data_IF_067453727216
#
_entry.id   IF_067453727216
#
_cell.length_a   1.000
_cell.length_b   1.000
_cell.length_c   1.000
_cell.angle_alpha   90.00
_cell.angle_beta   90.00
_cell.angle_gamma   90.00
#
_symmetry.space_group_name_H-M   'P 1'
#
loop_
_entity.id
_entity.type
_entity.pdbx_description
1 polymer ?
#
# COMPACT_ATOMS: atom_id res chain seq x y z
N UNK A 1 7.80 18.75 -25.43
CA UNK A 1 6.37 18.92 -24.95
C UNK A 1 6.32 17.97 -23.67
N UNK A 2 7.04 18.09 -22.62
CA UNK A 2 6.81 17.14 -21.69
C UNK A 2 5.48 17.29 -20.81
N UNK A 3 5.23 16.27 -21.21
CA UNK A 3 3.66 16.53 -20.49
C UNK A 3 3.67 16.15 -18.96
N UNK A 4 3.12 16.93 -18.25
CA UNK A 4 3.46 16.25 -16.49
C UNK A 4 3.41 15.59 -16.04
N UNK A 5 2.04 14.66 -16.82
CA UNK A 5 1.19 13.26 -17.03
C UNK A 5 1.77 11.92 -17.77
N UNK A 6 2.97 11.96 -17.99
CA UNK A 6 3.44 10.87 -18.82
C UNK A 6 3.26 9.65 -18.71
N UNK A 7 2.95 8.89 -19.06
CA UNK A 7 2.78 7.50 -18.92
C UNK A 7 3.84 6.57 -19.68
N UNK A 8 4.10 5.98 -18.79
CA UNK A 8 5.67 4.80 -19.63
C UNK A 8 5.13 3.58 -19.69
N UNK A 9 5.00 3.37 -21.14
CA UNK A 9 4.31 1.76 -21.41
C UNK A 9 5.99 0.81 -21.68
N UNK A 10 5.41 -0.25 -21.03
CA UNK A 10 6.87 -1.51 -21.25
C UNK A 10 5.95 -2.48 -22.50
N UNK A 11 6.89 -1.76 -23.36
CA UNK A 11 6.32 -2.89 -24.64
C UNK A 11 6.39 -4.34 -24.63
N UNK A 12 7.72 -5.02 -23.84
CA UNK A 12 8.30 -6.11 -23.64
C UNK A 12 7.29 -6.91 -23.40
N UNK A 13 6.37 -6.81 -22.73
CA UNK A 13 5.19 -7.92 -21.82
C UNK A 13 3.87 -7.79 -23.32
N UNK A 14 2.77 -8.31 -23.44
CA UNK A 14 1.71 -8.84 -24.62
C UNK A 14 0.64 -9.16 -23.35
N UNK A 15 -0.56 -7.95 -23.58
CA UNK A 15 -0.02 -6.64 -23.94
C UNK A 15 0.85 -6.12 -23.29
N UNK A 16 1.46 -4.52 -23.89
CA UNK A 16 2.34 -3.74 -23.23
C UNK A 16 1.33 -3.36 -21.80
N UNK A 17 2.44 -3.28 -20.94
CA UNK A 17 1.99 -3.11 -19.80
C UNK A 17 2.01 -1.49 -19.02
N UNK A 18 1.57 -0.54 -18.72
CA UNK A 18 1.67 1.31 -18.62
C UNK A 18 1.80 1.11 -17.52
N UNK A 19 2.77 2.41 -16.68
CA UNK A 19 3.34 2.58 -15.49
C UNK A 19 3.83 3.94 -15.20
N UNK A 20 3.18 4.45 -14.81
CA UNK A 20 3.61 5.55 -13.82
C UNK A 20 4.98 6.03 -13.10
N UNK A 21 5.81 6.66 -13.89
CA UNK A 21 7.26 7.38 -13.36
C UNK A 21 6.89 7.95 -12.34
N UNK A 22 7.24 7.48 -10.78
CA UNK A 22 7.74 8.28 -9.63
C UNK A 22 9.24 8.22 -9.56
N UNK A 23 9.31 9.14 -8.50
CA UNK A 23 10.88 9.82 -8.37
C UNK A 23 11.75 8.47 -7.60
N UNK A 24 10.85 7.86 -7.52
CA UNK A 24 11.79 6.71 -6.49
C UNK A 24 11.19 4.79 -6.43
N UNK A 25 10.32 5.13 -7.70
CA UNK A 25 9.26 3.86 -7.77
C UNK A 25 8.96 3.84 -9.11
N UNK A 26 8.22 3.05 -9.93
CA UNK A 26 7.54 2.32 -10.97
C UNK A 26 6.26 1.84 -10.87
N UNK A 27 5.16 2.54 -10.69
CA UNK A 27 3.92 2.16 -10.58
C UNK A 27 2.99 1.47 -11.64
N UNK A 28 2.20 0.32 -11.70
CA UNK A 28 2.14 -0.21 -12.44
C UNK A 28 0.38 0.61 -12.75
N UNK A 29 -0.02 0.49 -13.70
CA UNK A 29 -1.16 0.95 -13.90
C UNK A 29 -2.06 0.09 -14.26
N UNK A 30 -3.57 -0.13 -13.22
CA UNK A 30 -4.30 -0.58 -14.18
C UNK A 30 -5.31 -0.39 -14.95
N UNK A 31 -5.79 0.59 -14.34
CA UNK A 31 -6.96 1.49 -14.89
C UNK A 31 -6.29 3.14 -14.97
N UNK A 32 -7.12 3.61 -15.91
CA UNK A 32 -7.39 5.19 -16.24
C UNK A 32 -8.67 5.58 -16.75
N UNK A 33 -8.97 6.66 -15.75
CA UNK A 33 -10.53 7.16 -15.84
C UNK A 33 -9.88 9.06 -16.39
N UNK A 34 -10.91 9.61 -16.24
CA UNK A 34 -11.02 11.08 -16.63
C UNK A 34 -10.57 11.71 -15.56
N UNK A 35 -10.62 11.39 -14.66
CA UNK A 35 -10.78 11.92 -13.16
C UNK A 35 -9.12 11.15 -12.15
N UNK A 36 -8.92 9.94 -12.48
CA UNK A 36 -7.91 9.19 -11.68
C UNK A 36 -7.68 8.38 -11.90
N UNK A 37 -6.50 7.93 -11.96
CA UNK A 37 -5.54 6.74 -12.10
C UNK A 37 -5.50 5.46 -11.34
N UNK A 38 -5.71 4.57 -11.36
CA UNK A 38 -5.69 3.57 -10.35
C UNK A 38 -3.66 2.43 -10.99
N UNK A 39 -3.38 2.56 -9.32
CA UNK A 39 -2.33 1.62 -9.81
C UNK A 39 -2.41 0.37 -9.10
N UNK A 40 -1.32 -0.71 -9.54
CA UNK A 40 -1.51 -1.50 -8.32
C UNK A 40 -1.21 -1.22 -7.02
N UNK A 41 -1.30 -1.90 -6.52
CA UNK A 41 -0.88 -1.68 -5.10
C UNK A 41 0.36 -2.34 -4.43
N UNK A 42 1.13 -1.61 -4.14
CA UNK A 42 2.33 -2.11 -3.87
C UNK A 42 2.50 -3.11 -2.74
N UNK A 43 1.49 -3.05 -1.91
CA UNK A 43 1.26 -4.25 -1.33
C UNK A 43 0.55 -5.23 -1.92
N UNK A 44 1.26 -6.44 -2.01
CA UNK A 44 0.97 -8.09 -2.79
C UNK A 44 1.78 -8.66 -2.13
N UNK A 45 2.17 -8.44 -1.10
CA UNK A 45 3.22 -10.02 -0.48
C UNK A 45 3.19 -10.22 1.03
N UNK A 46 2.20 -10.00 1.48
CA UNK A 46 1.88 -10.76 2.90
C UNK A 46 1.06 -11.85 2.44
N UNK A 47 1.61 -12.82 2.17
CA UNK A 47 1.20 -14.41 2.24
C UNK A 47 -0.37 -14.39 2.38
N UNK A 48 -1.19 -13.92 0.98
CA UNK A 48 -2.31 -14.77 1.06
C UNK A 48 -2.40 -16.07 0.36
N UNK A 49 -2.23 -16.80 1.10
CA UNK A 49 -2.12 -18.20 1.04
C UNK A 49 -1.25 -19.49 1.77
N UNK A 50 -1.11 -19.53 3.10
CA UNK A 50 -0.50 -20.13 3.41
C UNK A 50 -0.88 -20.86 4.62
N UNK A 51 -2.18 -21.75 4.05
CA UNK A 51 -2.91 -22.92 4.64
C UNK A 51 -1.75 -24.17 4.52
N UNK A 52 -1.09 -24.23 5.72
CA UNK A 52 0.05 -25.43 6.12
C UNK A 52 1.42 -25.33 5.57
N UNK A 53 1.80 -24.15 5.09
CA UNK A 53 3.21 -23.95 5.59
C UNK A 53 3.34 -23.11 6.58
N UNK A 54 4.22 -22.93 7.71
CA UNK A 54 4.65 -22.50 8.43
C UNK A 54 5.89 -21.48 8.16
N UNK A 55 5.91 -20.21 8.21
CA UNK A 55 6.86 -19.46 7.65
C UNK A 55 8.21 -20.56 8.19
N UNK A 56 8.95 -19.85 7.69
CA UNK A 56 10.51 -19.89 8.15
C UNK A 56 10.28 -19.43 9.73
N UNK A 57 10.82 -19.80 10.53
CA UNK A 57 11.35 -18.37 11.92
C UNK A 57 11.73 -17.99 11.70
N UNK A 58 12.29 -17.14 10.76
CA UNK A 58 13.11 -15.83 10.96
C UNK A 58 12.20 -14.68 10.03
N UNK A 59 11.10 -15.06 9.87
CA UNK A 59 10.64 -13.66 9.10
C UNK A 59 9.87 -12.79 9.96
N UNK A 60 10.58 -12.00 10.79
CA UNK A 60 10.55 -10.81 11.00
C UNK A 60 10.56 -9.61 10.64
N UNK A 61 11.20 -9.48 9.55
CA UNK A 61 11.14 -8.05 8.85
C UNK A 61 10.15 -7.57 8.70
N UNK A 62 9.63 -6.46 9.34
CA UNK A 62 8.64 -5.36 8.82
C UNK A 62 9.04 -4.93 7.55
N UNK A 63 7.76 -4.96 6.73
CA UNK A 63 7.39 -4.75 5.16
C UNK A 63 7.77 -3.03 5.20
N UNK A 64 8.24 -2.32 4.56
CA UNK A 64 8.59 -1.15 4.58
C UNK A 64 8.36 -0.70 2.80
N UNK A 65 7.24 0.03 2.70
CA UNK A 65 7.09 0.94 1.19
C UNK A 65 7.51 2.15 1.26
N UNK A 66 7.73 2.74 0.46
CA UNK A 66 7.86 4.39 -0.05
C UNK A 66 7.38 4.59 -1.31
N UNK A 67 5.87 6.01 -1.36
CA UNK A 67 5.85 6.63 -2.66
C UNK A 67 6.58 8.00 -2.67
N UNK A 68 7.13 8.62 -3.30
CA UNK A 68 7.48 9.76 -3.72
C UNK A 68 6.29 10.37 -4.92
N UNK A 69 5.68 11.72 -4.43
CA UNK A 69 5.49 12.40 -5.20
C UNK A 69 5.72 13.78 -5.16
N UNK A 70 7.27 13.78 -4.78
CA UNK A 70 8.18 15.16 -5.35
C UNK A 70 8.39 15.41 -6.92
N UNK A 71 7.67 16.48 -6.97
CA UNK A 71 8.24 17.00 -8.82
C UNK A 71 7.48 16.18 -9.57
N UNK A 72 6.39 15.37 -9.38
CA UNK A 72 5.46 15.25 -9.66
C UNK A 72 3.70 15.46 -9.92
N UNK A 73 3.37 15.69 -10.41
CA UNK A 73 1.48 16.07 -10.76
C UNK A 73 0.82 15.11 -10.01
N UNK A 74 1.10 13.90 -9.32
CA UNK A 74 0.42 13.06 -8.75
C UNK A 74 0.11 13.03 -7.35
N UNK A 75 -0.97 12.51 -6.99
CA UNK A 75 -1.68 12.81 -5.63
C UNK A 75 -2.63 11.83 -5.29
N UNK A 76 -3.08 11.44 -4.01
CA UNK A 76 -3.94 10.06 -3.51
C UNK A 76 -4.94 11.26 -3.53
N UNK A 77 -6.11 10.57 -3.84
CA UNK A 77 -7.67 10.53 -3.57
C UNK A 77 -7.99 10.70 -2.43
N UNK A 78 -9.07 10.70 -2.04
CA UNK A 78 -9.79 10.59 -0.89
C UNK A 78 -10.56 9.38 -1.25
N UNK A 79 -10.85 7.88 -2.36
CA UNK A 79 -11.13 6.80 -2.38
C UNK A 79 -9.61 6.07 -2.14
N UNK A 80 -8.88 6.48 -1.44
CA UNK A 80 -7.01 5.68 -1.28
C UNK A 80 -7.14 5.14 0.27
N UNK A 81 -7.07 4.26 0.73
CA UNK A 81 -7.58 4.05 1.82
C UNK A 81 -5.91 2.91 2.20
N UNK A 82 -5.09 2.63 3.27
CA UNK A 82 -4.60 1.64 3.67
C UNK A 82 -5.50 0.56 4.43
N UNK A 83 -5.05 -0.76 3.95
CA UNK A 83 -5.94 -1.70 4.23
C UNK A 83 -5.02 -2.98 4.60
N UNK A 84 -5.24 -3.63 5.74
CA UNK A 84 -4.36 -4.74 6.51
C UNK A 84 -5.39 -5.86 6.27
N UNK A 85 -4.60 -6.99 5.99
CA UNK A 85 -5.16 -8.59 6.37
C UNK A 85 -4.08 -9.01 7.03
N UNK A 86 -4.77 -9.98 7.97
CA UNK A 86 -3.37 -10.96 8.51
C UNK A 86 -4.36 -10.72 10.24
N UNK A 87 -3.65 -11.68 11.33
CA UNK A 87 -3.84 -11.95 12.52
C UNK A 87 -3.11 -10.99 13.29
N UNK A 88 -3.40 -10.09 14.50
CA UNK A 88 -2.52 -9.30 15.15
C UNK A 88 -1.38 -8.43 14.35
N UNK A 89 -2.02 -8.50 12.50
CA UNK A 89 -0.92 -7.31 12.63
C UNK A 89 -1.60 -5.84 11.92
N UNK A 90 -0.23 -4.93 12.43
CA UNK A 90 -0.27 -3.59 12.43
C UNK A 90 0.17 -3.06 11.25
N UNK A 91 -0.77 -2.19 10.33
CA UNK A 91 -0.28 -1.23 9.55
C UNK A 91 -0.13 -0.08 9.57
N UNK A 92 0.70 0.88 9.21
CA UNK A 92 1.29 2.08 9.29
C UNK A 92 1.14 2.62 8.46
N UNK A 93 1.15 4.10 8.00
CA UNK A 93 1.00 5.20 6.78
C UNK A 93 1.41 6.58 7.59
N UNK A 94 2.57 6.79 7.06
CA UNK A 94 3.21 9.00 7.03
C UNK A 94 3.25 9.30 6.48
N UNK A 95 3.22 10.14 6.40
CA UNK A 95 3.03 11.59 5.28
C UNK A 95 4.31 12.27 6.06
N UNK A 96 5.33 12.53 5.26
CA UNK A 96 6.43 13.05 5.33
C UNK A 96 6.54 13.96 4.18
N UNK A 97 6.50 15.78 4.76
CA UNK A 97 7.38 16.73 3.99
C UNK A 97 8.52 17.05 4.52
N UNK A 98 9.25 17.98 3.26
CA UNK A 98 10.84 17.88 3.54
C UNK A 98 11.27 18.43 5.38
N UNK A 99 10.70 18.25 5.96
CA UNK A 99 10.53 18.76 7.71
C UNK A 99 10.93 17.41 8.22
N UNK A 100 11.44 17.09 8.91
CA UNK A 100 11.78 15.84 10.19
C UNK A 100 10.36 15.21 10.86
N UNK A 101 9.30 15.61 10.74
CA UNK A 101 8.39 15.20 11.18
C UNK A 101 7.05 15.19 10.38
N UNK A 102 6.61 13.83 10.58
CA UNK A 102 5.92 13.40 9.76
C UNK A 102 3.91 14.07 10.33
N UNK A 103 3.51 15.01 9.03
CA UNK A 103 2.47 15.68 8.73
C UNK A 103 1.51 14.79 8.69
N UNK A 104 1.16 13.50 8.57
CA UNK A 104 0.10 12.86 8.86
C UNK A 104 0.78 11.64 9.00
N UNK A 105 -0.15 10.61 10.15
CA UNK A 105 0.25 9.47 10.03
C UNK A 105 -1.65 8.74 10.76
N UNK A 106 -1.15 7.53 9.99
CA UNK A 106 -2.52 7.04 10.32
C UNK A 106 -2.24 5.21 10.42
N UNK A 107 -3.00 4.05 10.47
CA UNK A 107 -2.86 3.06 10.84
C UNK A 107 -3.90 2.48 11.08
N UNK A 108 -4.12 0.88 11.51
CA UNK A 108 -5.06 -0.12 11.56
C UNK A 108 -4.20 -1.14 12.08
N UNK A 109 -5.02 -1.99 13.30
CA UNK A 109 -4.44 -3.00 13.29
C UNK A 109 -5.86 -3.92 12.91
N UNK A 110 -5.24 -5.23 11.93
CA UNK A 110 -5.83 -6.59 11.95
C UNK A 110 -6.10 -7.73 13.12
N UNK A 111 -7.05 -7.50 13.73
CA UNK A 111 -7.13 -8.35 14.94
C UNK A 111 -7.99 -9.86 14.65
N UNK A 112 -7.96 -10.90 15.67
CA UNK A 112 -8.65 -11.82 15.25
C UNK A 112 -8.72 -12.78 16.64
N UNK A 113 -9.98 -12.83 17.22
CA UNK A 113 -10.51 -13.11 18.68
C UNK A 113 -10.51 -14.70 18.46
N UNK A 114 -10.79 -14.88 17.09
CA UNK A 114 -10.33 -16.77 17.53
C UNK A 114 -9.15 -16.93 16.08
N UNK A 115 -8.26 -18.32 16.79
CA UNK A 115 -7.52 -18.62 15.90
C UNK A 115 -7.87 -19.10 14.36
N UNK A 116 -8.31 -18.28 13.52
CA UNK A 116 -8.17 -17.88 12.18
C UNK A 116 -8.96 -16.61 11.36
N UNK A 117 -8.30 -17.02 10.60
CA UNK A 117 -9.32 -15.73 9.78
C UNK A 117 -10.57 -15.56 8.86
N UNK A 118 -11.22 -15.51 9.42
CA UNK A 118 -13.08 -15.49 8.85
C UNK A 118 -12.72 -15.12 6.87
N UNK A 119 -13.12 -16.09 6.85
CA UNK A 119 -12.76 -16.39 4.98
C UNK A 119 -14.49 -15.64 4.36
N UNK A 120 -15.26 -15.31 5.09
CA UNK A 120 -16.45 -14.71 5.10
C UNK A 120 -16.53 -13.43 5.85
N UNK A 121 -16.30 -12.42 5.72
CA UNK A 121 -16.33 -11.24 6.32
C UNK A 121 -16.09 -10.08 4.97
N UNK A 122 -16.94 -8.84 5.29
CA UNK A 122 -16.77 -7.59 5.73
C UNK A 122 -15.66 -6.98 6.22
N UNK A 123 -14.82 -6.19 6.04
CA UNK A 123 -13.71 -5.42 6.48
C UNK A 123 -14.63 -4.07 7.25
N UNK A 124 -14.54 -3.33 8.35
CA UNK A 124 -13.61 -4.38 9.54
C UNK A 124 -14.11 -5.07 10.35
N UNK A 125 -13.63 -6.61 10.01
CA UNK A 125 -14.02 -7.69 10.98
C UNK A 125 -12.66 -9.16 10.94
N UNK A 126 -13.17 -9.68 11.84
CA UNK A 126 -11.76 -10.99 11.73
C UNK A 126 -10.51 -11.20 10.95
N UNK A 127 -9.67 -10.40 11.30
CA UNK A 127 -8.56 -10.03 10.34
C UNK A 127 -8.15 -9.65 9.43
N UNK A 128 -9.13 -8.39 9.32
CA UNK A 128 -8.80 -7.32 8.14
C UNK A 128 -9.08 -5.98 8.83
N UNK A 129 -8.47 -4.45 8.44
CA UNK A 129 -8.78 -3.51 8.95
C UNK A 129 -8.19 -2.31 7.60
N UNK A 130 -9.44 -1.20 7.41
CA UNK A 130 -8.88 -0.41 6.69
C UNK A 130 -8.99 0.65 7.64
N UNK A 131 -7.99 1.92 7.22
CA UNK A 131 -7.82 3.06 7.44
C UNK A 131 -7.76 4.33 6.04
N UNK A 132 -8.04 5.23 6.30
CA UNK A 132 -8.55 6.38 5.25
C UNK A 132 -7.45 7.17 5.33
N UNK A 133 -6.64 7.26 4.00
CA UNK A 133 -5.66 8.48 3.70
C UNK A 133 -6.62 9.78 3.62
N UNK A 134 -6.35 10.57 4.44
CA UNK A 134 -7.00 12.15 3.56
C UNK A 134 -6.07 12.56 2.93
N UNK A 135 -6.89 13.12 1.91
CA UNK A 135 -6.54 13.90 1.01
C UNK A 135 -5.50 15.15 1.34
N UNK A 136 -4.83 15.72 -0.13
CA UNK A 136 -4.52 17.33 -0.06
C UNK A 136 -3.29 17.36 0.93
N UNK A 137 -2.70 16.71 1.46
CA UNK A 137 -1.65 16.16 2.32
C UNK A 137 -0.03 15.83 1.42
N UNK A 138 -0.08 15.03 0.50
CA UNK A 138 0.67 14.67 -0.12
C UNK A 138 1.66 14.98 -1.45
N UNK A 139 0.84 16.21 -2.17
CA UNK A 139 1.46 16.80 -3.40
C UNK A 139 2.91 17.50 -3.00
N UNK A 140 4.05 16.70 -4.00
CA UNK A 140 5.45 17.32 -3.41
C UNK A 140 5.85 16.16 -1.82
N UNK A 141 5.37 14.71 -1.49
CA UNK A 141 5.56 14.73 -0.20
C UNK A 141 6.10 12.91 -0.40
N UNK A 142 6.43 12.60 0.99
CA UNK A 142 6.92 11.25 0.86
C UNK A 142 5.83 10.28 1.56
N UNK A 143 5.15 9.39 0.88
CA UNK A 143 4.45 8.09 2.02
C UNK A 143 5.47 7.11 2.29
N UNK A 144 5.39 6.93 3.83
CA UNK A 144 5.87 5.36 4.36
C UNK A 144 4.80 4.74 4.63
N UNK A 145 4.46 3.79 4.32
CA UNK A 145 3.89 2.35 4.42
C UNK A 145 4.78 1.68 5.41
N UNK A 146 4.39 1.00 6.44
CA UNK A 146 4.98 0.13 7.14
C UNK A 146 4.23 -0.90 7.80
N UNK A 147 4.60 -2.23 7.89
CA UNK A 147 3.52 -2.99 8.47
C UNK A 147 4.74 -4.32 9.28
N UNK A 148 4.06 -4.48 10.54
CA UNK A 148 4.45 -5.09 11.16
C UNK A 148 3.50 -6.48 11.03
N UNK A 149 4.30 -8.00 10.93
CA UNK A 149 3.76 -9.21 11.34
C UNK A 149 4.26 -9.86 12.47
N UNK A 150 2.70 -9.89 13.50
CA UNK A 150 3.01 -10.03 14.59
C UNK A 150 2.26 -11.67 14.71
N UNK A 151 1.41 -12.33 14.04
CA UNK A 151 0.78 -13.14 14.16
C UNK A 151 1.36 -14.93 13.38
N UNK A 152 2.49 -15.03 13.67
CA UNK A 152 2.90 -16.89 13.22
C UNK A 152 3.41 -17.08 14.69
N UNK A 153 3.29 -17.20 15.71
CA UNK A 153 4.12 -17.68 17.05
C UNK A 153 2.45 -17.88 17.73
N UNK A 154 1.64 -19.43 18.04
CA UNK A 154 1.07 -20.04 18.43
C UNK A 154 1.28 -21.55 17.79
#
# INVERSE_FOLDING_TARGET
MDSPFDIYCNTSTNPPTPYIPLPINMSEVVEISGEHIRVKSPVSGGFCNMSGVSAPDDFETPFRYSLSFLSTPYTLSDANQLTAFGCDDLATVAVQGGAATAEYTGGCLAYCPEAGLSRNGSCPGNGCCHTPIPKGIYEGKYIRIFYLLWGQQS
#
